data_IF_277462237100
#
_entry.id   IF_277462237100
#
_cell.length_a   1.000
_cell.length_b   1.000
_cell.length_c   1.000
_cell.angle_alpha   90.00
_cell.angle_beta   90.00
_cell.angle_gamma   90.00
#
_symmetry.space_group_name_H-M   'P 1'
#
loop_
_entity.id
_entity.type
_entity.pdbx_description
1 polymer ?
#
# COMPACT_ATOMS: atom_id res chain seq x y z
N UNK A 1 -46.61 77.24 125.31
CA UNK A 1 -44.79 76.72 124.90
C UNK A 1 -44.83 76.25 123.71
N UNK A 2 -43.82 76.59 122.93
CA UNK A 2 -44.00 75.73 121.29
C UNK A 2 -43.32 74.52 121.80
N UNK A 3 -43.89 73.38 121.45
CA UNK A 3 -43.04 72.10 121.34
C UNK A 3 -41.70 71.98 120.38
N UNK A 4 -40.87 71.27 120.89
CA UNK A 4 -39.48 71.01 120.51
C UNK A 4 -39.89 70.66 119.06
N UNK A 5 -38.57 70.64 118.08
CA UNK A 5 -38.81 70.39 116.71
C UNK A 5 -38.92 68.89 116.45
N UNK A 6 -39.75 68.51 115.60
CA UNK A 6 -39.66 66.71 115.25
C UNK A 6 -38.20 66.79 115.35
N UNK A 7 -37.60 65.36 115.33
CA UNK A 7 -36.48 64.56 115.35
C UNK A 7 -36.61 64.41 113.34
N UNK A 8 -35.53 65.24 112.89
CA UNK A 8 -35.38 65.06 111.21
C UNK A 8 -35.69 63.26 110.61
N UNK A 9 -36.20 63.07 109.72
CA UNK A 9 -36.20 61.36 109.24
C UNK A 9 -35.13 61.22 109.06
N UNK A 10 -34.83 59.54 109.12
CA UNK A 10 -33.58 58.81 108.57
C UNK A 10 -33.33 58.93 107.65
N UNK A 11 -31.97 58.82 107.12
CA UNK A 11 -31.78 58.83 105.29
C UNK A 11 -32.22 57.55 104.48
N UNK A 12 -32.72 58.18 104.05
CA UNK A 12 -33.59 57.26 102.56
C UNK A 12 -32.45 55.99 102.35
N UNK A 13 -33.25 54.72 101.92
CA UNK A 13 -32.64 53.37 101.77
C UNK A 13 -31.68 54.13 100.31
N UNK A 14 -30.40 53.21 100.25
CA UNK A 14 -29.91 53.63 99.08
C UNK A 14 -30.23 52.62 98.15
N UNK A 15 -30.39 53.30 96.83
CA UNK A 15 -31.33 52.78 95.68
C UNK A 15 -30.83 51.38 94.84
N UNK A 16 -31.58 50.64 94.92
CA UNK A 16 -30.76 49.58 93.63
C UNK A 16 -30.08 49.76 92.59
N UNK A 17 -28.67 48.32 92.45
CA UNK A 17 -27.60 48.63 91.78
C UNK A 17 -28.67 48.75 90.19
N UNK A 18 -28.16 49.05 89.44
CA UNK A 18 -29.21 48.59 88.05
C UNK A 18 -28.79 47.17 87.21
N UNK A 19 -29.81 46.34 86.63
CA UNK A 19 -29.16 45.41 85.92
C UNK A 19 -28.58 45.75 84.90
N UNK A 20 -26.90 45.11 85.15
CA UNK A 20 -26.22 45.40 83.73
C UNK A 20 -26.81 44.07 83.20
N UNK A 21 -27.31 44.24 81.64
CA UNK A 21 -27.43 43.10 80.87
C UNK A 21 -26.57 42.78 79.91
N UNK A 22 -25.78 41.92 79.70
CA UNK A 22 -25.01 41.69 78.73
C UNK A 22 -25.23 41.89 77.27
N UNK A 23 -24.42 42.71 76.67
CA UNK A 23 -25.08 42.09 75.17
C UNK A 23 -24.75 41.58 74.58
N UNK A 24 -25.61 40.72 74.01
CA UNK A 24 -25.84 39.34 73.22
C UNK A 24 -24.94 39.30 72.51
N UNK A 25 -23.73 38.73 71.91
CA UNK A 25 -23.31 38.63 70.72
C UNK A 25 -24.60 38.67 69.71
N UNK A 26 -23.51 39.11 68.56
CA UNK A 26 -24.31 39.62 66.98
C UNK A 26 -24.32 37.62 66.28
N UNK A 27 -25.64 37.89 65.78
CA UNK A 27 -25.76 36.89 64.34
C UNK A 27 -24.49 36.38 63.94
N UNK A 28 -23.94 35.06 63.54
CA UNK A 28 -22.86 34.45 62.64
C UNK A 28 -23.48 35.51 61.30
N UNK A 29 -22.58 35.79 60.42
CA UNK A 29 -22.77 36.38 59.32
C UNK A 29 -23.60 35.20 58.54
N UNK A 30 -23.86 35.45 57.32
CA UNK A 30 -24.54 34.72 56.45
C UNK A 30 -23.04 33.71 55.77
N UNK A 31 -23.42 32.44 54.96
CA UNK A 31 -22.35 31.67 54.59
C UNK A 31 -21.73 32.48 53.39
N UNK A 32 -20.72 32.34 52.29
CA UNK A 32 -20.50 33.15 51.88
C UNK A 32 -21.16 32.68 50.59
N UNK A 33 -20.92 33.19 49.22
CA UNK A 33 -21.86 32.93 48.11
C UNK A 33 -20.99 31.73 47.42
N UNK A 34 -21.95 30.60 46.47
CA UNK A 34 -20.75 29.49 46.20
C UNK A 34 -20.28 30.23 45.11
N UNK A 35 -18.96 29.45 44.92
CA UNK A 35 -17.75 29.45 44.30
C UNK A 35 -18.29 29.89 42.51
N UNK A 36 -17.52 30.36 41.52
CA UNK A 36 -17.68 30.47 40.30
C UNK A 36 -18.05 28.97 39.60
N UNK A 37 -18.25 29.05 38.76
CA UNK A 37 -18.19 27.47 37.52
C UNK A 37 -16.79 27.32 37.09
N UNK A 38 -16.58 26.31 37.05
CA UNK A 38 -15.40 26.14 36.73
C UNK A 38 -15.31 26.36 34.96
N UNK A 39 -14.10 26.32 34.31
CA UNK A 39 -13.82 26.80 33.08
C UNK A 39 -14.21 25.29 32.14
N UNK A 40 -15.19 25.63 31.15
CA UNK A 40 -15.06 24.80 30.36
C UNK A 40 -13.82 23.50 30.02
N UNK A 41 -14.25 22.39 29.56
CA UNK A 41 -13.75 21.38 29.39
C UNK A 41 -12.71 21.62 28.10
N UNK A 42 -11.95 20.90 27.59
CA UNK A 42 -10.99 21.10 26.37
C UNK A 42 -11.36 20.24 25.49
N UNK A 43 -11.50 21.40 24.31
CA UNK A 43 -11.81 20.96 23.36
C UNK A 43 -11.45 19.05 22.77
N UNK A 44 -12.33 18.37 21.97
CA UNK A 44 -12.33 17.12 21.84
C UNK A 44 -10.83 16.62 20.73
N UNK A 45 -10.17 15.24 20.88
CA UNK A 45 -8.93 15.35 19.62
C UNK A 45 -9.53 15.27 18.34
N UNK A 46 -8.45 15.76 17.52
CA UNK A 46 -9.01 15.79 16.07
C UNK A 46 -9.40 14.01 15.83
N UNK A 47 -10.41 14.15 14.78
CA UNK A 47 -10.81 12.50 14.27
C UNK A 47 -9.03 12.43 13.52
N UNK A 48 -9.27 10.63 13.59
CA UNK A 48 -8.02 9.91 12.70
C UNK A 48 -8.07 10.58 11.52
N UNK A 49 -6.78 10.64 11.06
CA UNK A 49 -6.99 10.34 9.14
C UNK A 49 -7.53 9.68 8.65
N UNK A 50 -8.26 9.96 7.61
CA UNK A 50 -8.55 8.44 6.72
C UNK A 50 -7.58 8.27 6.73
N UNK A 51 -8.13 6.79 5.62
CA UNK A 51 -7.63 5.22 5.72
C UNK A 51 -6.85 6.32 4.03
N UNK A 52 -5.82 4.85 3.76
CA UNK A 52 -5.06 4.87 2.48
C UNK A 52 -6.38 4.87 1.43
N UNK A 53 -6.57 5.29 0.26
CA UNK A 53 -6.73 5.15 -1.08
C UNK A 53 -6.24 3.77 -1.04
N UNK A 54 -7.93 3.29 -1.86
CA UNK A 54 -7.17 1.78 -2.81
C UNK A 54 -6.45 1.71 -3.75
N UNK A 55 -5.06 0.43 -3.98
CA UNK A 55 -4.37 0.61 -4.97
C UNK A 55 -5.44 1.02 -6.57
N UNK A 56 -4.57 1.41 -7.28
CA UNK A 56 -4.99 1.61 -8.77
C UNK A 56 -4.71 0.15 -8.99
N UNK A 57 -5.97 0.10 -9.77
CA UNK A 57 -6.08 -1.17 -11.31
C UNK A 57 -4.88 -1.57 -11.75
N UNK A 58 -5.02 -3.51 -11.81
CA UNK A 58 -4.05 -3.72 -12.45
C UNK A 58 -3.71 -3.19 -14.21
N UNK A 59 -2.38 -3.16 -14.76
CA UNK A 59 -2.31 -2.83 -15.77
C UNK A 59 -3.00 -3.61 -16.96
N UNK A 60 -2.89 -3.15 -17.97
CA UNK A 60 -3.29 -4.08 -19.26
C UNK A 60 -2.53 -5.56 -19.77
N UNK A 61 -3.06 -6.21 -20.29
CA UNK A 61 -2.12 -7.29 -20.52
C UNK A 61 -1.07 -6.93 -21.73
N UNK A 62 0.32 -7.40 -21.90
CA UNK A 62 1.33 -7.09 -22.70
C UNK A 62 0.54 -7.34 -23.99
N UNK A 63 1.49 -6.55 -24.77
CA UNK A 63 0.87 -7.08 -26.72
C UNK A 63 1.41 -8.45 -26.72
N UNK A 64 0.67 -9.02 -27.94
CA UNK A 64 1.53 -9.94 -28.48
C UNK A 64 2.43 -10.40 -29.14
N UNK A 65 3.33 -11.20 -28.81
CA UNK A 65 4.91 -11.64 -29.38
C UNK A 65 4.69 -11.16 -31.05
N UNK A 66 6.01 -10.56 -31.56
CA UNK A 66 5.95 -11.13 -32.71
C UNK A 66 5.90 -12.25 -33.26
N UNK A 67 5.34 -12.64 -35.20
CA UNK A 67 5.50 -13.90 -35.54
C UNK A 67 7.05 -13.95 -35.93
N UNK A 68 6.81 -15.59 -35.30
CA UNK A 68 7.96 -15.82 -35.89
C UNK A 68 8.98 -16.13 -37.73
N UNK A 69 9.79 -16.00 -37.56
CA UNK A 69 10.61 -15.43 -38.40
C UNK A 69 10.05 -16.72 -39.79
N UNK A 70 10.33 -16.45 -40.58
CA UNK A 70 10.00 -17.52 -42.42
C UNK A 70 10.99 -18.44 -42.65
N UNK A 71 10.13 -19.90 -42.26
CA UNK A 71 11.49 -21.06 -42.31
C UNK A 71 12.26 -20.55 -43.45
N UNK A 72 13.34 -21.13 -43.61
CA UNK A 72 14.43 -21.35 -44.53
C UNK A 72 14.06 -22.11 -45.88
N UNK A 73 14.54 -21.07 -46.73
CA UNK A 73 14.12 -22.48 -48.24
C UNK A 73 14.63 -23.67 -48.32
N UNK A 74 13.99 -24.20 -48.75
CA UNK A 74 14.52 -26.02 -49.45
C UNK A 74 16.01 -26.37 -49.53
N UNK A 75 16.52 -27.32 -49.71
CA UNK A 75 17.44 -27.77 -50.61
C UNK A 75 17.57 -27.93 -51.94
N UNK A 76 18.49 -27.52 -52.64
CA UNK A 76 18.36 -27.44 -54.12
C UNK A 76 18.16 -29.15 -54.42
N UNK A 77 17.81 -29.72 -55.21
CA UNK A 77 17.59 -30.99 -55.74
C UNK A 77 18.86 -31.44 -56.66
N UNK A 78 18.61 -32.93 -56.53
CA UNK A 78 20.08 -33.77 -56.74
C UNK A 78 20.14 -33.45 -58.30
N UNK A 79 21.25 -33.34 -58.80
CA UNK A 79 21.48 -33.39 -60.20
C UNK A 79 21.14 -34.97 -61.10
N UNK A 80 20.49 -34.42 -62.62
CA UNK A 80 20.04 -35.65 -63.10
C UNK A 80 21.25 -36.77 -63.28
N UNK A 81 21.21 -37.87 -63.35
CA UNK A 81 22.00 -38.91 -63.70
C UNK A 81 22.39 -38.99 -65.30
N UNK A 82 23.53 -38.73 -65.35
CA UNK A 82 24.25 -38.53 -66.73
C UNK A 82 23.95 -39.90 -67.96
N UNK A 83 23.77 -39.41 -69.01
CA UNK A 83 23.56 -40.51 -70.08
C UNK A 83 24.95 -41.26 -70.00
N UNK A 84 24.72 -42.32 -70.48
CA UNK A 84 25.65 -43.68 -70.69
C UNK A 84 25.98 -43.49 -71.94
N UNK A 85 27.68 -43.06 -72.43
CA UNK A 85 28.45 -43.21 -73.63
C UNK A 85 27.81 -44.71 -74.75
N UNK A 86 27.42 -44.08 -75.38
CA UNK A 86 26.87 -45.42 -76.65
C UNK A 86 28.12 -45.88 -77.25
N UNK A 87 28.07 -47.07 -77.49
CA UNK A 87 28.92 -47.91 -77.22
C UNK A 87 29.70 -47.90 -78.85
N UNK A 88 31.37 -48.16 -78.72
CA UNK A 88 31.89 -47.61 -80.25
C UNK A 88 31.74 -48.75 -81.42
N UNK A 89 31.04 -48.83 -82.20
CA UNK A 89 30.87 -49.34 -83.41
C UNK A 89 32.18 -49.96 -83.82
N UNK A 90 32.26 -51.48 -83.91
CA UNK A 90 33.42 -51.91 -84.56
C UNK A 90 33.26 -51.66 -85.91
N UNK A 91 34.53 -51.27 -87.00
CA UNK A 91 35.03 -51.37 -88.25
C UNK A 91 36.20 -52.04 -88.44
N UNK A 92 35.80 -53.20 -89.11
CA UNK A 92 36.87 -53.80 -89.31
C UNK A 92 37.53 -53.58 -90.36
N UNK A 93 38.86 -53.79 -90.50
CA UNK A 93 39.64 -52.67 -91.59
C UNK A 93 40.66 -53.72 -91.79
N UNK A 94 40.48 -54.01 -93.29
CA UNK A 94 41.00 -54.32 -94.53
C UNK A 94 40.29 -55.94 -95.36
N UNK A 95 40.23 -55.75 -96.16
CA UNK A 95 40.17 -56.85 -97.19
C UNK A 95 41.46 -56.80 -97.20
N UNK A 96 41.85 -58.54 -97.39
CA UNK A 96 42.94 -59.27 -98.20
C UNK A 96 42.72 -59.68 -99.31
N UNK A 97 42.85 -59.70 -100.63
CA UNK A 97 43.29 -59.88 -101.67
C UNK A 97 43.01 -61.51 -101.79
N UNK A 98 43.22 -62.29 -100.58
CA UNK A 98 43.44 -63.75 -100.56
C UNK A 98 42.66 -64.86 -100.59
N UNK A 99 40.96 -64.15 -100.31
CA UNK A 99 40.04 -65.26 -99.89
C UNK A 99 40.33 -66.14 -98.21
N UNK A 100 41.22 -65.78 -98.13
CA UNK A 100 40.93 -66.68 -96.19
C UNK A 100 40.83 -65.88 -94.78
N UNK A 101 39.87 -65.92 -94.60
CA UNK A 101 39.27 -65.66 -93.14
C UNK A 101 40.59 -65.78 -91.90
N UNK A 102 40.54 -64.70 -91.42
CA UNK A 102 41.61 -65.06 -90.31
C UNK A 102 41.09 -64.59 -89.15
N UNK A 103 40.94 -65.45 -88.05
CA UNK A 103 40.28 -65.31 -86.90
C UNK A 103 41.35 -64.81 -86.05
N UNK A 104 41.11 -64.10 -84.71
CA UNK A 104 42.27 -63.36 -83.99
C UNK A 104 42.62 -64.58 -83.00
N UNK A 105 42.40 -65.54 -83.23
CA UNK A 105 43.28 -67.43 -82.91
C UNK A 105 44.36 -67.73 -83.38
N UNK A 106 44.82 -67.03 -84.96
CA UNK A 106 45.68 -67.43 -85.68
C UNK A 106 45.14 -68.29 -86.12
N UNK A 107 44.63 -69.41 -86.20
CA UNK A 107 44.16 -70.62 -87.08
C UNK A 107 43.63 -70.27 -88.57
N UNK A 108 44.24 -71.40 -89.76
CA UNK A 108 43.60 -71.08 -91.17
C UNK A 108 42.94 -72.32 -91.26
N UNK A 109 41.56 -72.30 -91.81
CA UNK A 109 41.07 -73.38 -92.77
C UNK A 109 40.66 -72.77 -94.25
#
# INVERSE_FOLDING_TARGET
>A
PAGNPGQPGGPGQPGNNAASIPATPGLPGPPGPPGSAGPPGNDGQPGNPGGAGQPGPKGPPGGNGQPGRPGNPGRPGEPGRGATPGERGICPKYCANDGGVFFEDGTRR
#
